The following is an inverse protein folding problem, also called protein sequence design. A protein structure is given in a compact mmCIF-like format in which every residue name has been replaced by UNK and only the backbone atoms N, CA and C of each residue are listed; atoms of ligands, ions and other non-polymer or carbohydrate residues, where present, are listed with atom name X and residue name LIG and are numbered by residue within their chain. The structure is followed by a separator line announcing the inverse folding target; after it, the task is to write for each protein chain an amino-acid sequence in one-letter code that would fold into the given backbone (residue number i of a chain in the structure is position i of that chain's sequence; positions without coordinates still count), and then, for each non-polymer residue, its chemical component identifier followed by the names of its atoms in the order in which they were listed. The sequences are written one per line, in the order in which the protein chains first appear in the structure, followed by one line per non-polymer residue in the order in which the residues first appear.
data_IF_088117983553
#
_entry.id   IF_088117983553
#
_cell.length_a   1.000
_cell.length_b   1.000
_cell.length_c   1.000
_cell.angle_alpha   90.00
_cell.angle_beta   90.00
_cell.angle_gamma   90.00
#
_symmetry.space_group_name_H-M   'P 1'
#
loop_
_entity.id
_entity.type
_entity.pdbx_description
1 polymer ?
#
# COMPACT_ATOMS: atom_id res chain seq x y z
N UNK A 1 7.38 19.67 18.14
CA UNK A 1 7.15 18.11 17.56
C UNK A 1 5.63 18.11 17.11
N UNK A 2 4.60 19.15 16.89
CA UNK A 2 3.53 19.23 16.38
C UNK A 2 3.21 19.05 15.49
N UNK A 3 3.99 19.26 14.19
CA UNK A 3 3.72 19.56 12.78
C UNK A 3 3.04 18.20 12.30
N UNK A 4 3.70 17.08 12.53
CA UNK A 4 3.23 15.89 12.03
C UNK A 4 2.12 15.56 12.53
N UNK A 5 1.08 15.67 13.70
CA UNK A 5 0.07 15.27 14.36
C UNK A 5 -1.37 15.87 13.29
N UNK A 6 -0.50 17.46 12.89
CA UNK A 6 -1.41 18.46 12.53
C UNK A 6 -1.82 18.26 10.94
N UNK A 7 -0.30 17.82 10.82
CA UNK A 7 -0.35 17.47 9.23
C UNK A 7 -1.46 15.88 8.89
N UNK A 8 -1.46 15.03 9.35
CA UNK A 8 -2.28 13.86 9.81
C UNK A 8 -3.67 13.63 10.10
N UNK A 9 -4.11 14.69 10.86
CA UNK A 9 -5.79 15.46 10.65
C UNK A 9 -6.27 15.74 9.59
N UNK A 10 -5.63 16.77 8.51
CA UNK A 10 -5.53 17.44 7.32
C UNK A 10 -6.00 16.29 6.32
N UNK A 11 -4.90 15.08 6.39
CA UNK A 11 -5.13 13.85 5.44
C UNK A 11 -6.25 13.43 5.86
N UNK A 12 -6.50 12.74 6.92
CA UNK A 12 -8.11 12.43 7.23
C UNK A 12 -8.92 12.73 7.03
N UNK A 13 -8.71 13.98 7.33
CA UNK A 13 -10.38 14.52 6.66
C UNK A 13 -10.52 15.18 5.52
N UNK A 14 -9.30 14.93 4.48
CA UNK A 14 -9.63 15.08 3.37
C UNK A 14 -10.01 13.51 2.42
N UNK A 15 -9.85 12.87 2.62
CA UNK A 15 -9.66 11.29 2.73
C UNK A 15 -11.39 11.15 3.11
N UNK A 16 -11.99 11.57 4.09
CA UNK A 16 -13.07 11.61 4.34
C UNK A 16 -14.36 12.38 3.44
N UNK A 17 -13.53 13.21 3.53
CA UNK A 17 -14.29 14.15 2.45
C UNK A 17 -14.38 13.53 1.01
N UNK A 18 -13.44 13.02 0.07
CA UNK A 18 -13.58 12.34 -0.48
C UNK A 18 -14.22 11.19 -0.62
N UNK A 19 -14.24 10.14 0.51
CA UNK A 19 -15.29 9.32 0.58
C UNK A 19 -17.05 9.61 0.82
N UNK A 20 -17.07 10.62 1.12
CA UNK A 20 -18.30 11.12 1.26
C UNK A 20 -18.81 11.76 -0.22
N UNK A 21 -18.07 12.32 -0.81
CA UNK A 21 -18.68 12.73 -2.16
C UNK A 21 -18.41 11.50 -3.22
N UNK A 22 -17.81 10.16 -3.06
CA UNK A 22 -18.07 9.65 -4.08
C UNK A 22 -19.02 8.36 -3.27
N UNK A 23 -19.54 8.17 -2.34
CA UNK A 23 -20.97 7.63 -2.05
C UNK A 23 -22.12 8.90 -2.41
N UNK A 24 -22.54 9.81 -2.17
CA UNK A 24 -23.16 10.99 -2.82
C UNK A 24 -23.41 10.18 -4.20
N UNK A 25 -22.13 10.24 -4.92
CA UNK A 25 -22.30 10.05 -6.41
C UNK A 25 -22.75 8.96 -6.51
N UNK A 26 -22.57 7.71 -6.21
CA UNK A 26 -22.72 6.48 -6.33
C UNK A 26 -24.51 6.56 -6.09
N UNK A 27 -25.01 7.01 -4.97
CA UNK A 27 -26.30 7.13 -4.60
C UNK A 27 -27.12 7.67 -5.56
N UNK A 28 -26.54 9.32 -6.03
CA UNK A 28 -27.04 10.02 -7.04
C UNK A 28 -27.51 8.55 -8.63
N UNK A 29 -26.14 8.20 -8.76
CA UNK A 29 -26.25 6.97 -10.23
C UNK A 29 -27.47 6.38 -9.90
N UNK A 30 -27.55 5.53 -8.60
CA UNK A 30 -28.74 4.72 -8.63
C UNK A 30 -30.10 5.06 -8.62
N UNK A 31 -29.98 6.27 -7.65
CA UNK A 31 -31.60 7.30 -7.76
C UNK A 31 -31.61 7.49 -9.35
N UNK A 32 -30.73 7.69 -10.24
CA UNK A 32 -31.11 8.33 -11.49
C UNK A 32 -31.41 7.17 -11.85
N UNK A 33 -30.77 5.21 -11.84
CA UNK A 33 -31.28 4.46 -12.41
C UNK A 33 -32.98 4.11 -11.98
N UNK A 34 -33.00 4.14 -10.66
CA UNK A 34 -34.45 3.82 -9.95
C UNK A 34 -35.36 5.06 -11.22
N UNK A 35 -35.45 5.80 -11.11
CA UNK A 35 -36.03 7.46 -11.46
C UNK A 35 -35.96 7.10 -13.18
N UNK A 36 -35.49 6.22 -13.78
CA UNK A 36 -35.25 6.01 -15.24
C UNK A 36 -36.29 4.50 -15.37
N UNK A 37 -36.13 4.02 -14.48
CA UNK A 37 -36.66 2.57 -14.28
C UNK A 37 -38.68 2.88 -14.14
N UNK A 38 -38.85 3.74 -13.50
CA UNK A 38 -40.41 3.95 -13.12
C UNK A 38 -41.25 5.24 -13.85
N UNK A 39 -40.58 4.68 -15.18
CA UNK A 39 -40.72 5.95 -15.86
C UNK A 39 -42.37 5.43 -16.89
N UNK A 40 -43.57 6.09 -15.62
CA UNK A 40 -44.87 6.23 -16.34
C UNK A 40 -45.20 7.48 -17.03
N UNK A 41 -44.55 8.56 -16.37
CA UNK A 41 -45.42 10.05 -17.09
C UNK A 41 -44.04 11.05 -17.89
N UNK A 42 -44.80 11.87 -18.34
CA UNK A 42 -43.98 13.19 -18.86
C UNK A 42 -43.35 13.98 -18.00
N UNK A 43 -43.65 14.24 -16.62
CA UNK A 43 -43.45 14.90 -16.00
C UNK A 43 -41.46 14.45 -15.59
N UNK A 44 -41.63 13.04 -15.42
CA UNK A 44 -40.16 12.80 -15.23
C UNK A 44 -39.07 13.44 -16.38
N UNK A 45 -39.24 14.01 -17.22
CA UNK A 45 -38.16 14.24 -18.24
C UNK A 45 -37.74 15.45 -17.63
N UNK A 46 -38.04 16.74 -17.04
CA UNK A 46 -36.89 17.67 -16.31
C UNK A 46 -36.27 17.43 -14.94
N UNK A 47 -36.99 15.79 -14.26
CA UNK A 47 -36.41 15.60 -13.15
C UNK A 47 -34.97 15.03 -13.41
N UNK A 48 -35.07 14.47 -14.81
CA UNK A 48 -34.00 13.18 -14.70
C UNK A 48 -32.69 14.68 -15.52
N UNK A 49 -33.17 15.31 -15.99
CA UNK A 49 -32.21 16.45 -16.61
C UNK A 49 -31.42 16.89 -15.54
N UNK A 50 -32.51 17.02 -13.90
CA UNK A 50 -31.55 18.02 -12.89
C UNK A 50 -30.68 17.25 -12.28
N UNK A 51 -31.22 15.55 -12.29
CA UNK A 51 -30.39 14.63 -11.67
C UNK A 51 -29.43 14.32 -12.82
N UNK A 52 -29.24 14.55 -13.85
CA UNK A 52 -27.92 14.57 -14.78
C UNK A 52 -27.09 15.61 -14.49
N UNK A 53 -27.40 16.37 -14.37
CA UNK A 53 -26.67 17.99 -14.29
C UNK A 53 -26.47 18.06 -12.18
N UNK A 54 -26.55 17.71 -11.87
CA UNK A 54 -26.51 17.17 -10.42
C UNK A 54 -25.63 16.47 -10.30
N UNK A 55 -25.52 14.98 -11.25
CA UNK A 55 -23.60 14.19 -11.27
C UNK A 55 -22.81 14.62 -11.76
N UNK A 56 -22.99 15.58 -12.95
CA UNK A 56 -22.30 16.13 -13.89
C UNK A 56 -21.63 17.17 -12.72
N UNK A 57 -21.96 17.75 -11.88
CA UNK A 57 -21.40 18.70 -10.50
C UNK A 57 -20.89 17.98 -9.75
N UNK A 58 -21.07 17.14 -9.28
CA UNK A 58 -20.29 15.94 -8.49
C UNK A 58 -18.99 15.83 -9.21
N UNK A 59 -19.26 15.39 -10.18
CA UNK A 59 -17.97 14.76 -11.00
C UNK A 59 -16.65 16.11 -11.16
N UNK A 60 -17.96 17.62 -11.59
CA UNK A 60 -16.96 18.79 -11.18
C UNK A 60 -16.17 18.82 -10.05
N UNK A 61 -17.30 19.14 -8.94
CA UNK A 61 -15.91 18.94 -7.56
C UNK A 61 -14.93 17.45 -7.22
N UNK A 62 -15.44 16.62 -7.74
CA UNK A 62 -15.07 15.66 -7.25
C UNK A 62 -13.25 15.88 -8.33
N UNK A 63 -13.37 16.28 -9.65
CA UNK A 63 -11.73 16.33 -10.20
C UNK A 63 -11.28 18.05 -9.65
N UNK A 64 -12.17 18.58 -9.28
CA UNK A 64 -11.22 19.81 -8.50
C UNK A 64 -10.81 19.75 -7.21
N UNK A 65 -10.95 18.68 -6.42
CA UNK A 65 -10.91 18.01 -5.51
C UNK A 65 -9.14 17.10 -5.59
N UNK A 66 -9.49 16.76 -6.49
CA UNK A 66 -8.19 15.85 -6.92
C UNK A 66 -6.75 15.82 -6.10
N UNK A 67 -6.03 17.27 -5.83
CA UNK A 67 -5.04 17.33 -5.65
C UNK A 67 -5.03 17.62 -4.15
N UNK A 68 -5.82 17.69 -3.27
CA UNK A 68 -6.30 17.46 -1.95
C UNK A 68 -6.02 16.14 -1.53
N UNK A 69 -5.57 15.23 -2.41
CA UNK A 69 -5.39 13.85 -1.42
C UNK A 69 -3.96 13.42 -2.48
N UNK A 70 -3.12 12.92 -1.45
CA UNK A 70 -1.45 13.19 -2.02
C UNK A 70 -1.34 11.36 -2.06
N UNK A 71 -2.48 10.69 -1.59
CA UNK A 71 -1.97 9.00 -0.99
C UNK A 71 -1.68 8.29 -2.45
N UNK A 72 -0.36 7.87 -2.58
CA UNK A 72 -0.09 6.90 -3.37
C UNK A 72 -0.66 5.29 -3.13
N UNK A 73 -1.46 5.04 -4.23
CA UNK A 73 -2.00 3.41 -4.25
C UNK A 73 -1.21 2.47 -4.86
N UNK A 74 -0.52 1.33 -4.32
CA UNK A 74 0.14 0.73 -5.49
C UNK A 74 -0.63 -0.08 -6.60
N UNK A 75 0.05 -0.11 -7.92
CA UNK A 75 -0.75 -0.73 -8.72
C UNK A 75 -1.35 -2.33 -8.32
N UNK A 76 -0.69 -2.45 -7.72
CA UNK A 76 -0.91 -4.05 -7.33
C UNK A 76 -2.15 -4.27 -6.68
N UNK A 77 -2.46 -2.95 -5.86
CA UNK A 77 -4.05 -2.79 -4.87
C UNK A 77 -5.04 -2.78 -5.95
N UNK A 78 -4.44 -1.88 -7.15
CA UNK A 78 -5.50 -1.27 -7.80
C UNK A 78 -6.18 -2.67 -9.07
N UNK A 79 -4.63 -3.87 -8.88
CA UNK A 79 -5.28 -4.86 -10.01
C UNK A 79 -6.11 -5.60 -9.31
N UNK A 80 -5.91 -5.53 -8.14
CA UNK A 80 -7.21 -6.22 -6.68
C UNK A 80 -8.07 -6.00 -7.05
N UNK A 81 -8.73 -4.81 -7.19
CA UNK A 81 -9.68 -4.40 -7.01
C UNK A 81 -10.66 -4.60 -8.16
N UNK A 82 -10.46 -4.49 -9.34
CA UNK A 82 -10.24 -4.99 -10.90
C UNK A 82 -10.61 -6.50 -10.90
N UNK A 83 -10.10 -6.96 -10.14
CA UNK A 83 -10.48 -8.34 -10.37
C UNK A 83 -11.50 -8.67 -9.20
N UNK A 84 -11.85 -7.63 -8.13
CA UNK A 84 -12.97 -8.07 -7.57
C UNK A 84 -12.28 -8.93 -6.62
N UNK A 85 -11.60 -8.37 -5.92
CA UNK A 85 -10.30 -9.20 -4.78
C UNK A 85 -10.72 -7.99 -3.51
N UNK A 86 -10.59 -8.74 -2.36
CA UNK A 86 -10.45 -7.69 -1.26
C UNK A 86 -8.67 -7.18 -1.09
N UNK A 87 -8.59 -6.13 -1.31
CA UNK A 87 -7.68 -5.01 -1.34
C UNK A 87 -6.77 -5.59 0.60
N UNK A 88 -7.40 -5.62 1.42
CA UNK A 88 -6.76 -6.32 2.59
C UNK A 88 -5.87 -7.37 2.45
N UNK A 89 -6.53 -8.26 1.54
CA UNK A 89 -5.44 -9.75 1.25
C UNK A 89 -3.82 -9.37 0.50
N UNK A 90 -3.78 -7.89 0.08
CA UNK A 90 -2.73 -7.60 -0.38
C UNK A 90 -1.84 -6.90 0.95
N UNK A 91 -2.34 -6.55 1.15
CA UNK A 91 -1.58 -5.98 2.55
C UNK A 91 -1.05 -6.93 3.48
N UNK A 92 -1.99 -7.79 3.84
CA UNK A 92 -1.76 -8.99 4.58
C UNK A 92 -0.48 -10.38 3.91
N UNK A 93 -1.13 -10.38 2.69
CA UNK A 93 0.14 -10.98 2.07
C UNK A 93 1.62 -10.42 1.89
N UNK A 94 1.56 -8.91 1.69
CA UNK A 94 2.80 -7.78 2.10
C UNK A 94 3.34 -7.76 3.16
N UNK A 95 2.89 -8.29 4.09
CA UNK A 95 3.37 -8.24 5.83
C UNK A 95 3.86 -9.73 6.13
N UNK A 96 3.07 -10.50 5.38
CA UNK A 96 3.69 -11.89 5.29
C UNK A 96 5.21 -12.20 4.57
N UNK A 97 5.13 -11.82 3.61
CA UNK A 97 6.51 -11.25 3.05
C UNK A 97 7.32 -10.67 3.27
N UNK A 98 7.09 -9.93 3.84
CA UNK A 98 8.51 -8.99 4.83
C UNK A 98 8.58 -9.91 5.53
N UNK A 99 7.83 -10.56 6.33
CA UNK A 99 8.28 -11.08 7.66
C UNK A 99 9.15 -12.27 7.03
N UNK A 100 9.08 -12.81 6.11
CA UNK A 100 9.44 -14.38 5.65
C UNK A 100 10.80 -14.07 4.79
N UNK A 101 10.80 -12.59 4.05
CA UNK A 101 12.14 -12.33 3.77
C UNK A 101 13.01 -11.86 4.39
N UNK A 102 12.81 -11.07 5.63
CA UNK A 102 13.35 -10.86 6.70
C UNK A 102 14.24 -11.78 7.39
N UNK A 103 13.26 -12.73 7.89
CA UNK A 103 13.76 -14.30 8.39
C UNK A 103 14.36 -14.91 7.81
N UNK A 104 14.53 -14.75 6.50
CA UNK A 104 14.84 -16.05 5.53
C UNK A 104 16.76 -15.18 4.69
N UNK A 105 16.47 -13.89 4.83
CA UNK A 105 17.46 -13.24 5.20
C UNK A 105 18.82 -13.33 6.20
N UNK A 106 18.09 -13.15 6.95
CA UNK A 106 18.55 -13.54 8.73
C UNK A 106 19.33 -15.12 8.87
N UNK A 107 18.43 -15.72 8.20
CA UNK A 107 18.88 -17.07 8.34
C UNK A 107 20.48 -17.65 7.40
N UNK A 108 20.26 -17.18 6.14
CA UNK A 108 21.63 -16.61 5.60
C UNK A 108 22.42 -16.15 5.91
N UNK A 109 22.48 -15.44 6.24
CA UNK A 109 23.58 -14.20 6.97
C UNK A 109 23.90 -15.16 8.43
N UNK A 110 23.44 -15.86 9.16
CA UNK A 110 23.56 -17.23 10.13
C UNK A 110 24.68 -18.04 9.55
N UNK A 111 24.03 -18.43 8.70
CA UNK A 111 24.24 -19.65 7.95
C UNK A 111 25.60 -19.51 7.09
N UNK A 112 25.84 -18.52 6.76
CA UNK A 112 27.14 -17.69 6.08
C UNK A 112 28.23 -17.50 7.43
N UNK A 113 27.66 -17.12 8.01
CA UNK A 113 28.39 -16.58 9.21
C UNK A 113 29.48 -18.06 10.25
N UNK A 114 28.65 -18.75 10.30
CA UNK A 114 28.70 -20.23 11.03
C UNK A 114 29.54 -20.91 9.82
N UNK A 115 29.17 -21.26 8.90
CA UNK A 115 30.39 -21.99 7.54
C UNK A 115 31.76 -20.72 7.53
N UNK A 116 31.54 -19.68 7.54
CA UNK A 116 33.01 -18.51 7.01
C UNK A 116 33.59 -19.25 8.90
N UNK A 117 33.07 -19.28 9.96
CA UNK A 117 33.69 -19.45 11.34
C UNK A 117 34.18 -21.19 11.39
N UNK A 118 33.41 -21.96 11.06
CA UNK A 118 33.72 -23.36 10.64
C UNK A 118 35.00 -23.67 10.15
N UNK A 119 35.16 -23.08 8.29
CA UNK A 119 36.47 -22.89 7.77
C UNK A 119 37.50 -22.18 8.42
N UNK A 120 37.51 -21.63 8.69
CA UNK A 120 38.33 -20.35 9.93
C UNK A 120 39.29 -21.30 10.65
N UNK A 121 38.01 -22.12 11.55
CA UNK A 121 38.62 -23.24 12.53
C UNK A 121 39.55 -24.38 12.08
N UNK A 122 38.97 -25.20 10.64
CA UNK A 122 39.61 -26.22 10.04
C UNK A 122 40.83 -25.41 9.55
N UNK A 123 40.75 -24.39 8.59
CA UNK A 123 42.38 -23.41 8.05
C UNK A 123 43.37 -23.79 9.39
N UNK A 124 42.74 -22.75 10.67
CA UNK A 124 43.91 -23.23 11.76
C UNK A 124 44.47 -24.29 12.05
N UNK A 125 43.43 -25.35 12.16
CA UNK A 125 43.68 -26.38 12.74
C UNK A 125 44.90 -27.41 11.49
N UNK A 126 44.82 -27.11 10.32
CA UNK A 126 45.39 -27.88 9.29
C UNK A 126 46.80 -27.05 8.60
N UNK A 127 46.44 -25.74 8.98
CA UNK A 127 47.62 -24.69 8.97
C UNK A 127 47.68 -23.64 9.54
N UNK A 128 48.52 -24.01 11.11
CA UNK A 128 48.87 -23.55 11.82
C UNK A 128 49.80 -21.80 11.35
N UNK A 129 50.71 -21.74 10.68
CA UNK A 129 51.22 -20.87 9.83
C UNK A 129 50.80 -19.57 9.30
N UNK A 130 49.60 -19.85 9.23
CA UNK A 130 48.19 -18.90 8.55
C UNK A 130 47.50 -18.61 9.47
N UNK A 131 47.84 -19.04 10.92
CA UNK A 131 46.53 -19.28 11.73
C UNK A 131 46.48 -17.14 12.46
N UNK A 132 47.48 -16.57 12.52
CA UNK A 132 46.79 -15.18 12.94
C UNK A 132 46.56 -14.21 11.33
N UNK A 133 46.41 -14.78 10.19
CA UNK A 133 46.48 -13.87 9.37
C UNK A 133 44.59 -14.42 8.82
N UNK A 134 44.15 -15.90 8.97
CA UNK A 134 42.79 -15.80 9.37
C UNK A 134 42.27 -15.16 10.84
N UNK A 135 42.59 -14.50 12.04
CA UNK A 135 42.11 -14.32 12.83
C UNK A 135 41.96 -12.70 12.43
N UNK A 136 42.69 -12.13 11.77
CA UNK A 136 42.73 -10.46 11.37
C UNK A 136 41.75 -10.61 10.62
N UNK A 137 41.61 -11.47 9.39
CA UNK A 137 40.01 -11.37 8.50
C UNK A 137 39.24 -11.58 9.30
N UNK A 138 38.73 -12.74 10.43
CA UNK A 138 37.90 -12.65 11.58
C UNK A 138 37.26 -11.23 11.81
N UNK A 139 38.16 -10.59 12.63
CA UNK A 139 38.12 -9.48 13.39
C UNK A 139 37.92 -8.17 12.00
N UNK A 140 38.50 -8.10 11.26
CA UNK A 140 37.47 -7.15 10.11
C UNK A 140 36.12 -7.63 9.81
N UNK A 141 35.97 -8.63 9.56
CA UNK A 141 34.75 -9.36 8.85
C UNK A 141 33.60 -8.96 9.74
N UNK A 142 33.97 -8.95 11.62
CA UNK A 142 32.85 -9.04 12.32
C UNK A 142 32.62 -7.63 13.02
N UNK A 143 33.59 -5.97 11.85
CA UNK A 143 32.56 -5.15 12.36
C UNK A 143 31.66 -4.56 12.11
N UNK A 144 30.45 -4.54 13.36
CA UNK A 144 29.10 -3.81 12.78
C UNK A 144 29.91 -1.94 12.27
#
# INVERSE_FOLDING_TARGET
MDNSASNNQTIIHNLINLETHLKSLIHNLHDLGKTIHDLENSKTNEIILNKIKNIIDNYKSLYANKDSVTQIVPRDVIDYIEEGRNPDVYTRQFCELVQKDNQYVNGKSIAITDFRNILAQDIKNNFPNIANEVEKILRNTNKK
#
